data_IF_199775950459
#
_entry.id   IF_199775950459
#
_cell.length_a   1.000
_cell.length_b   1.000
_cell.length_c   1.000
_cell.angle_alpha   90.00
_cell.angle_beta   90.00
_cell.angle_gamma   90.00
#
_symmetry.space_group_name_H-M   'P 1'
#
loop_
_entity.id
_entity.type
_entity.pdbx_description
1 polymer ?
#
# COMPACT_ATOMS: atom_id res chain seq x y z
N UNK A 1 16.03 -28.09 3.65
CA UNK A 1 16.19 -26.51 3.50
C UNK A 1 14.76 -26.66 2.79
N UNK A 2 13.75 -25.98 3.09
CA UNK A 2 12.54 -26.06 2.09
C UNK A 2 12.36 -24.55 2.00
N UNK A 3 12.75 -23.80 0.60
CA UNK A 3 12.77 -22.40 0.75
C UNK A 3 11.03 -22.19 1.08
N UNK A 4 10.68 -21.40 1.96
CA UNK A 4 9.24 -21.18 2.19
C UNK A 4 8.89 -19.79 1.39
N UNK A 5 7.99 -20.21 -0.28
CA UNK A 5 7.81 -19.31 -0.59
C UNK A 5 6.39 -18.35 0.02
N UNK A 6 6.43 -17.00 0.64
CA UNK A 6 5.52 -16.24 0.94
C UNK A 6 4.21 -16.45 0.37
N UNK A 7 3.51 -17.20 0.57
CA UNK A 7 1.94 -16.83 -0.26
C UNK A 7 1.26 -15.93 0.57
N UNK A 8 0.60 -15.76 -0.56
CA UNK A 8 -0.23 -13.94 0.31
C UNK A 8 -1.68 -14.70 0.06
N UNK A 9 -1.73 -15.70 -0.47
CA UNK A 9 -3.45 -16.65 -0.10
C UNK A 9 -2.82 -17.53 0.14
N UNK A 10 -3.62 -18.15 1.64
CA UNK A 10 -3.74 -19.00 2.15
C UNK A 10 -4.45 -20.31 1.22
N UNK A 11 -3.40 -21.62 1.15
CA UNK A 11 -3.61 -22.13 -0.06
C UNK A 11 -4.85 -23.36 0.72
N UNK A 12 -5.45 -23.14 2.16
CA UNK A 12 -6.62 -24.17 2.76
C UNK A 12 -7.82 -23.13 2.40
N UNK A 13 -7.99 -22.01 2.48
CA UNK A 13 -8.97 -21.61 2.12
C UNK A 13 -9.12 -20.45 1.16
N UNK A 14 -8.76 -20.11 0.77
CA UNK A 14 -7.79 -19.10 -0.61
C UNK A 14 -8.18 -17.47 -0.07
N UNK A 15 -8.15 -17.47 1.42
CA UNK A 15 -8.33 -15.81 1.84
C UNK A 15 -6.82 -15.36 1.56
N UNK A 16 -7.18 -14.21 1.61
CA UNK A 16 -5.73 -13.53 1.72
C UNK A 16 -5.38 -13.26 3.45
N UNK A 17 -4.33 -13.97 3.58
CA UNK A 17 -3.53 -14.37 4.40
C UNK A 17 -1.60 -13.40 4.25
N UNK A 18 -2.17 -12.20 4.88
CA UNK A 18 -1.00 -11.56 5.05
C UNK A 18 -0.28 -11.48 6.60
N UNK A 19 -0.57 -12.49 7.39
CA UNK A 19 -0.77 -12.39 8.65
C UNK A 19 0.80 -12.58 8.80
N UNK A 20 0.94 -14.02 8.65
CA UNK A 20 2.57 -14.81 8.06
C UNK A 20 3.60 -13.87 7.69
N UNK A 21 3.18 -13.24 5.95
CA UNK A 21 4.30 -12.43 5.51
C UNK A 21 4.37 -10.89 6.31
N UNK A 22 3.57 -10.18 7.14
CA UNK A 22 3.91 -9.12 8.25
C UNK A 22 4.12 -9.55 9.37
N UNK A 23 4.25 -10.85 10.03
CA UNK A 23 5.03 -11.05 11.42
C UNK A 23 6.36 -12.01 10.84
N UNK A 24 6.67 -12.25 9.89
CA UNK A 24 8.40 -13.06 9.42
C UNK A 24 8.74 -11.75 8.75
N UNK A 25 8.07 -11.08 8.09
CA UNK A 25 9.10 -9.95 7.13
C UNK A 25 9.06 -8.45 7.79
N UNK A 26 9.83 -8.07 8.40
CA UNK A 26 9.64 -6.75 9.13
C UNK A 26 10.01 -5.71 7.84
N UNK A 27 10.73 -5.87 6.53
CA UNK A 27 10.67 -5.25 5.29
C UNK A 27 9.83 -5.48 4.24
N UNK A 28 8.35 -5.40 4.16
CA UNK A 28 7.33 -5.91 3.62
C UNK A 28 6.40 -4.92 2.90
N UNK A 29 6.27 -5.00 1.99
CA UNK A 29 5.83 -4.26 0.92
C UNK A 29 4.28 -4.46 1.02
N UNK A 30 3.49 -3.45 1.94
CA UNK A 30 2.19 -3.42 1.94
C UNK A 30 1.34 -2.26 1.15
N UNK A 31 0.91 -2.85 -0.13
CA UNK A 31 0.39 -1.35 -0.99
C UNK A 31 -1.42 -1.47 -0.38
N UNK A 32 -1.58 -0.40 0.21
CA UNK A 32 -2.89 0.31 0.49
C UNK A 32 -3.35 0.79 -0.51
N UNK A 33 -4.63 0.82 -1.63
CA UNK A 33 -5.30 1.60 -2.13
C UNK A 33 -5.86 2.52 -1.89
N UNK A 34 -6.10 3.88 -2.11
CA UNK A 34 -6.89 4.98 -1.63
C UNK A 34 -7.62 5.18 -3.18
N UNK A 35 -9.13 5.35 -3.17
CA UNK A 35 -10.19 6.45 -3.50
C UNK A 35 -10.37 8.01 -3.20
N UNK A 36 -9.67 8.30 -4.35
CA UNK A 36 -10.15 9.94 -4.18
C UNK A 36 -10.87 10.72 -4.63
N UNK A 37 -11.65 11.51 -3.83
CA UNK A 37 -12.92 11.93 -4.31
C UNK A 37 -12.67 12.67 -3.65
N UNK A 38 -12.64 13.99 -4.31
CA UNK A 38 -12.52 15.24 -4.24
C UNK A 38 -13.45 16.38 -5.36
N UNK A 39 -14.65 17.28 -4.83
CA UNK A 39 -15.47 17.91 -5.79
C UNK A 39 -14.62 19.08 -6.92
N UNK A 40 -13.40 19.24 -6.12
CA UNK A 40 -12.41 20.48 -7.31
C UNK A 40 -11.51 19.84 -7.86
N UNK A 41 -11.56 18.46 -7.88
CA UNK A 41 -10.15 17.41 -8.54
C UNK A 41 -10.87 15.64 -9.09
N UNK A 42 -12.36 16.36 -9.30
CA UNK A 42 -13.16 15.27 -9.96
C UNK A 42 -12.88 13.56 -9.19
N UNK A 43 -11.87 13.23 -10.49
CA UNK A 43 -11.50 11.60 -9.34
C UNK A 43 -10.34 11.44 -9.49
N UNK A 44 -9.21 10.58 -8.35
CA UNK A 44 -8.41 10.29 -8.10
C UNK A 44 -8.26 8.61 -7.68
N UNK A 45 -6.81 8.75 -7.46
CA UNK A 45 -6.51 7.01 -7.03
C UNK A 45 -4.91 7.35 -6.35
N UNK A 46 -4.94 6.69 -5.28
CA UNK A 46 -3.83 6.57 -4.86
C UNK A 46 -3.35 4.79 -3.87
N UNK A 47 -2.32 5.01 -4.06
CA UNK A 47 -1.34 3.69 -3.21
C UNK A 47 -0.22 4.41 -2.34
N UNK A 48 -0.22 3.60 -1.17
CA UNK A 48 0.36 3.68 0.12
C UNK A 48 1.33 2.51 0.59
N UNK A 49 2.59 2.30 0.72
CA UNK A 49 3.20 1.36 1.22
C UNK A 49 4.26 1.89 2.06
N UNK A 50 4.14 0.49 3.00
CA UNK A 50 5.62 0.61 4.17
C UNK A 50 6.22 0.28 3.79
N UNK A 51 7.43 1.04 3.80
CA UNK A 51 9.11 1.11 3.66
C UNK A 51 9.72 0.65 4.88
N UNK A 52 9.26 0.66 5.39
CA UNK A 52 10.05 0.64 7.00
C UNK A 52 8.94 0.27 8.35
N UNK A 53 8.78 -0.83 8.58
CA UNK A 53 7.67 -0.82 9.64
C UNK A 53 7.63 -0.76 11.01
N UNK A 54 8.92 -1.42 11.13
CA UNK A 54 9.92 -1.34 12.42
C UNK A 54 9.96 0.42 12.83
N UNK A 55 10.49 1.11 12.16
CA UNK A 55 10.46 2.57 12.52
C UNK A 55 8.82 3.33 11.89
N UNK A 56 7.69 3.02 11.62
CA UNK A 56 6.50 3.14 10.87
C UNK A 56 6.36 4.01 9.68
N UNK A 57 7.22 3.85 8.59
CA UNK A 57 7.99 4.28 7.39
C UNK A 57 6.72 4.31 6.70
N UNK A 58 5.70 4.89 6.27
CA UNK A 58 5.02 4.64 4.91
C UNK A 58 5.54 5.60 3.90
N UNK A 59 5.54 5.43 2.90
CA UNK A 59 5.38 6.09 1.34
C UNK A 59 4.16 6.41 0.93
N UNK A 60 4.08 6.76 -0.27
CA UNK A 60 3.01 6.46 -1.17
C UNK A 60 2.94 7.57 -2.68
N UNK A 61 2.09 7.15 -3.26
CA UNK A 61 1.87 7.92 -4.87
C UNK A 61 0.65 8.24 -4.75
N UNK A 62 0.09 9.13 -4.93
CA UNK A 62 -1.22 9.78 -5.27
C UNK A 62 -1.38 10.47 -6.78
N UNK A 63 -2.62 9.91 -7.60
CA UNK A 63 -2.86 10.48 -9.13
C UNK A 63 -4.15 10.82 -8.27
N UNK A 64 -4.50 12.52 -9.04
CA UNK A 64 -5.66 12.73 -9.47
C UNK A 64 -5.38 13.77 -10.49
N UNK A 65 -7.22 13.63 -10.77
CA UNK A 65 -7.65 14.15 -12.71
C UNK A 65 -9.00 14.88 -12.31
N UNK A 66 -9.11 16.03 -12.29
CA UNK A 66 -10.03 16.97 -12.75
C UNK A 66 -10.43 17.04 -14.12
N UNK A 67 -11.39 17.94 -14.54
CA UNK A 67 -11.65 18.37 -15.48
C UNK A 67 -10.64 19.13 -16.63
N UNK A 68 -10.22 19.42 -15.95
CA UNK A 68 -8.99 20.87 -16.29
C UNK A 68 -7.67 20.64 -16.14
N UNK A 69 -7.08 19.67 -14.98
CA UNK A 69 -5.63 19.51 -14.60
C UNK A 69 -5.66 18.21 -14.17
N UNK A 70 -4.43 17.48 -13.79
CA UNK A 70 -4.23 15.94 -13.49
C UNK A 70 -2.74 16.67 -12.56
N UNK A 71 -2.83 16.06 -11.65
CA UNK A 71 -2.09 16.54 -10.85
C UNK A 71 -1.30 15.29 -10.15
N UNK A 72 0.08 14.67 -10.12
CA UNK A 72 1.02 13.69 -9.17
C UNK A 72 1.03 14.19 -8.38
N UNK A 73 0.96 13.29 -6.90
CA UNK A 73 1.48 13.77 -5.41
C UNK A 73 2.30 12.23 -5.33
N UNK A 74 3.59 12.58 -4.49
CA UNK A 74 4.51 11.74 -3.56
C UNK A 74 5.13 12.18 -2.20
N UNK A 75 4.40 10.89 -1.05
CA UNK A 75 4.52 11.39 0.36
C UNK A 75 4.95 10.45 0.80
N UNK A 76 5.85 10.80 1.38
CA UNK A 76 6.86 10.18 2.69
C UNK A 76 6.14 10.60 4.03
N UNK A 77 6.35 9.38 5.07
CA UNK A 77 6.23 9.72 6.21
C UNK A 77 6.41 8.72 7.37
N UNK A 78 6.46 9.28 8.66
CA UNK A 78 6.83 8.46 9.44
C UNK A 78 5.18 8.67 10.45
N UNK A 79 4.83 7.23 10.10
CA UNK A 79 3.44 6.65 11.22
C UNK A 79 4.28 6.48 12.47
N UNK A 80 4.00 7.90 13.58
CA UNK A 80 4.08 7.13 15.07
C UNK A 80 2.95 6.97 15.53
#
# INVERSE_FOLDING_TARGET
MATHAVSFIDEIDGQLDMGEYLAENAYGFLPVPILITEPAVGYGGGFRYLIARRYGLISGIDIAFSEEDTALYFQVGAGT
#
